data_IF_563625023872
#
_entry.id   IF_563625023872
#
_cell.length_a   1.000
_cell.length_b   1.000
_cell.length_c   1.000
_cell.angle_alpha   90.00
_cell.angle_beta   90.00
_cell.angle_gamma   90.00
#
_symmetry.space_group_name_H-M   'P 1'
#
loop_
_entity.id
_entity.type
_entity.pdbx_description
1 polymer ?
#
# COMPACT_ATOMS: atom_id res chain seq x y z
N UNK A 1 -23.80 -10.41 27.70
CA UNK A 1 -24.80 -9.75 26.54
C UNK A 1 -24.38 -8.22 25.67
N UNK A 2 -24.65 -7.62 27.27
CA UNK A 2 -24.65 -5.94 26.85
C UNK A 2 -23.28 -5.47 26.31
N UNK A 3 -22.01 -5.94 27.37
CA UNK A 3 -20.87 -4.74 26.81
C UNK A 3 -20.46 -5.60 25.33
N UNK A 4 -20.66 -6.83 24.85
CA UNK A 4 -20.40 -7.19 22.71
C UNK A 4 -21.37 -6.35 22.78
N UNK A 5 -22.49 -6.45 22.80
CA UNK A 5 -23.34 -5.62 22.06
C UNK A 5 -23.28 -4.03 21.81
N UNK A 6 -22.68 -3.45 22.72
CA UNK A 6 -22.29 -1.98 22.89
C UNK A 6 -20.78 -1.94 22.01
N UNK A 7 -20.33 -2.71 22.24
CA UNK A 7 -18.56 -2.74 20.94
C UNK A 7 -19.09 -2.86 19.78
N UNK A 8 -20.22 -3.99 19.59
CA UNK A 8 -20.47 -4.38 17.82
C UNK A 8 -21.22 -3.09 17.64
N UNK A 9 -21.96 -2.36 18.36
CA UNK A 9 -23.12 -1.64 17.83
C UNK A 9 -21.93 -0.09 17.54
N UNK A 10 -20.91 0.05 18.37
CA UNK A 10 -19.94 1.24 18.48
C UNK A 10 -19.06 1.17 17.07
N UNK A 11 -18.51 0.24 16.68
CA UNK A 11 -18.03 -0.64 15.38
C UNK A 11 -18.51 -0.50 14.27
N UNK A 12 -20.19 -0.74 14.39
CA UNK A 12 -20.68 -0.51 13.17
C UNK A 12 -21.10 0.55 12.67
N UNK A 13 -21.05 1.61 13.74
CA UNK A 13 -21.17 3.02 13.51
C UNK A 13 -19.95 3.61 13.23
N UNK A 14 -19.08 3.30 13.60
CA UNK A 14 -17.41 3.91 12.92
C UNK A 14 -17.22 3.36 11.66
N UNK A 15 -17.77 2.36 11.39
CA UNK A 15 -17.65 1.88 9.51
C UNK A 15 -18.64 2.79 8.94
N UNK A 16 -19.74 3.50 9.64
CA UNK A 16 -20.77 4.06 8.93
C UNK A 16 -20.20 5.19 8.96
N UNK A 17 -19.17 5.73 9.88
CA UNK A 17 -18.76 7.03 9.31
C UNK A 17 -17.48 7.14 8.88
N UNK A 18 -17.20 6.55 7.52
CA UNK A 18 -16.65 6.77 6.36
C UNK A 18 -16.24 8.29 6.07
N UNK A 19 -15.86 9.20 6.32
CA UNK A 19 -15.35 10.25 5.92
C UNK A 19 -14.82 9.97 4.74
N UNK A 20 -15.52 10.27 3.16
CA UNK A 20 -14.71 10.70 1.92
C UNK A 20 -14.15 11.14 1.90
N UNK A 21 -13.11 11.37 2.69
CA UNK A 21 -12.01 11.93 2.33
C UNK A 21 -11.63 11.56 1.12
N UNK A 22 -11.53 12.93 0.21
CA UNK A 22 -10.94 13.06 -0.98
C UNK A 22 -9.58 12.64 -1.22
N UNK A 23 -9.24 11.54 -2.02
CA UNK A 23 -7.40 10.66 -1.76
C UNK A 23 -6.90 12.57 -2.22
N UNK A 24 -5.79 12.40 -1.64
CA UNK A 24 -5.31 13.49 -1.12
C UNK A 24 -4.20 13.12 -2.63
N UNK A 25 -4.30 12.88 -3.82
CA UNK A 25 -3.46 12.40 -5.16
C UNK A 25 -4.68 12.62 -6.38
N UNK A 26 -6.19 13.48 -5.79
CA UNK A 26 -7.20 14.23 -6.64
C UNK A 26 -7.27 15.20 -7.55
N UNK A 27 -5.94 15.86 -6.94
CA UNK A 27 -5.85 17.22 -6.92
C UNK A 27 -4.53 17.15 -8.12
N UNK A 28 -3.41 15.95 -7.69
CA UNK A 28 -2.28 16.14 -8.31
C UNK A 28 -3.14 15.14 -9.89
N UNK A 29 -4.03 14.54 -10.30
CA UNK A 29 -4.63 14.15 -11.38
C UNK A 29 -5.51 14.42 -12.13
N UNK A 30 -5.94 15.98 -11.31
CA UNK A 30 -6.85 16.86 -12.35
C UNK A 30 -5.96 17.93 -12.52
N UNK A 31 -4.86 18.17 -12.17
CA UNK A 31 -3.81 19.20 -12.86
C UNK A 31 -2.86 18.51 -14.09
N UNK A 32 -2.79 16.78 -13.95
CA UNK A 32 -2.27 16.14 -15.25
C UNK A 32 -2.79 16.42 -16.26
N UNK A 33 -4.49 16.28 -15.87
CA UNK A 33 -5.62 15.91 -16.87
C UNK A 33 -5.78 17.53 -17.36
N UNK A 34 -5.42 18.23 -17.17
CA UNK A 34 -5.71 19.83 -17.59
C UNK A 34 -4.18 19.94 -18.67
N UNK A 35 -3.39 19.52 -17.93
CA UNK A 35 -2.23 19.66 -19.08
C UNK A 35 -2.37 18.93 -20.37
N UNK A 36 -2.32 17.51 -20.35
CA UNK A 36 -2.90 16.54 -21.31
C UNK A 36 -3.67 17.79 -22.20
N UNK A 37 -4.91 17.94 -22.19
CA UNK A 37 -5.76 18.44 -22.81
C UNK A 37 -5.38 20.06 -23.02
N UNK A 38 -4.21 20.86 -22.65
CA UNK A 38 -3.43 21.60 -23.51
C UNK A 38 -2.65 21.14 -24.41
N UNK A 39 -2.23 19.94 -24.72
CA UNK A 39 -1.38 19.44 -25.82
C UNK A 39 -0.27 19.03 -25.66
N UNK A 40 0.23 19.72 -24.24
CA UNK A 40 1.57 18.54 -23.45
C UNK A 40 1.30 16.92 -23.40
N UNK A 41 1.44 16.20 -24.16
CA UNK A 41 1.12 14.64 -24.12
C UNK A 41 2.50 14.03 -23.50
N UNK A 42 3.55 14.53 -22.98
CA UNK A 42 4.74 13.91 -22.77
C UNK A 42 4.55 13.24 -20.92
N UNK A 43 3.49 14.49 -20.57
CA UNK A 43 3.73 13.96 -19.14
C UNK A 43 2.47 12.62 -18.79
N UNK A 44 1.88 12.38 -19.43
CA UNK A 44 1.29 11.33 -19.30
C UNK A 44 1.47 9.77 -19.82
N UNK A 45 2.66 9.70 -20.47
CA UNK A 45 3.41 8.41 -20.60
C UNK A 45 4.57 8.19 -19.92
N UNK A 46 4.64 9.05 -18.59
CA UNK A 46 5.22 8.85 -17.41
C UNK A 46 4.87 8.04 -16.21
N UNK A 47 3.07 8.29 -16.39
CA UNK A 47 2.34 7.96 -15.40
C UNK A 47 1.92 6.34 -15.46
N UNK A 48 1.91 6.07 -16.51
CA UNK A 48 2.33 4.16 -16.57
C UNK A 48 3.18 3.93 -15.98
N UNK A 49 4.53 4.34 -16.34
CA UNK A 49 5.40 3.72 -15.40
C UNK A 49 5.43 4.24 -14.14
N UNK A 50 5.17 4.98 -13.91
CA UNK A 50 4.41 5.59 -12.42
C UNK A 50 3.69 4.55 -11.35
N UNK A 51 2.83 4.39 -12.21
CA UNK A 51 1.69 3.43 -11.10
C UNK A 51 2.54 2.03 -11.12
N UNK A 52 3.50 1.66 -12.47
CA UNK A 52 3.50 0.02 -12.50
C UNK A 52 5.36 -0.13 -10.94
N UNK A 53 5.58 1.26 -11.03
CA UNK A 53 7.01 1.01 -10.48
C UNK A 53 5.99 1.52 -8.77
N UNK A 54 4.98 2.20 -8.57
CA UNK A 54 4.25 2.15 -7.04
C UNK A 54 4.01 0.80 -7.26
N UNK A 55 3.40 -0.43 -7.68
CA UNK A 55 2.92 -1.48 -7.83
C UNK A 55 3.99 -2.57 -7.16
N UNK A 56 5.37 -2.28 -8.51
CA UNK A 56 6.04 -3.58 -8.35
C UNK A 56 7.23 -2.89 -7.07
N UNK A 57 7.11 -1.99 -6.65
CA UNK A 57 7.88 -1.64 -5.31
C UNK A 57 7.88 -2.77 -3.97
N UNK A 58 6.33 -2.90 -3.48
CA UNK A 58 5.83 -3.50 -2.07
C UNK A 58 6.63 -4.97 -2.58
N UNK A 59 6.25 -5.63 -3.56
CA UNK A 59 6.63 -7.04 -4.04
C UNK A 59 8.22 -7.40 -3.62
N UNK A 60 8.92 -6.30 -4.08
CA UNK A 60 10.44 -6.39 -4.16
C UNK A 60 10.71 -6.48 -2.83
N UNK A 61 10.62 -5.13 -2.10
CA UNK A 61 10.41 -5.04 -0.56
C UNK A 61 10.20 -6.30 0.21
N UNK A 62 9.45 -6.87 -0.24
CA UNK A 62 8.70 -8.23 0.55
C UNK A 62 9.58 -9.67 0.19
N UNK A 63 9.65 -8.95 -1.19
CA UNK A 63 10.78 -10.47 -1.16
C UNK A 63 12.57 -10.43 -0.84
N UNK A 64 13.19 -9.27 -0.60
CA UNK A 64 13.97 -8.76 -0.10
C UNK A 64 13.84 -8.83 0.99
N UNK A 65 12.89 -8.81 2.11
CA UNK A 65 13.13 -9.08 3.56
C UNK A 65 12.69 -10.49 3.56
N UNK A 66 11.88 -11.39 3.16
CA UNK A 66 11.60 -12.98 2.77
C UNK A 66 13.18 -13.48 2.71
N UNK A 67 14.37 -13.11 1.84
CA UNK A 67 15.10 -13.57 1.59
C UNK A 67 16.05 -13.51 2.89
N UNK A 68 16.51 -12.87 2.96
CA UNK A 68 17.13 -12.33 4.40
C UNK A 68 16.20 -12.99 5.76
N UNK A 69 15.49 -12.66 5.75
CA UNK A 69 14.57 -13.31 6.62
C UNK A 69 15.38 -15.01 6.84
N UNK A 70 14.63 -15.62 5.93
CA UNK A 70 14.96 -17.18 5.40
C UNK A 70 16.65 -17.24 5.54
N UNK A 71 17.46 -16.81 5.30
CA UNK A 71 19.03 -16.67 5.52
C UNK A 71 19.36 -16.91 6.74
N UNK A 72 18.92 -15.55 7.45
CA UNK A 72 19.00 -15.23 8.73
C UNK A 72 18.57 -16.48 9.76
N UNK A 73 17.39 -17.39 9.64
CA UNK A 73 16.93 -18.64 10.16
C UNK A 73 17.33 -19.68 9.78
N UNK A 74 17.75 -20.12 8.56
CA UNK A 74 18.75 -21.08 8.13
C UNK A 74 20.00 -21.05 9.05
N UNK A 75 20.76 -20.35 8.97
CA UNK A 75 22.01 -20.06 10.06
C UNK A 75 21.36 -20.33 11.07
N UNK A 76 20.52 -19.77 11.64
CA UNK A 76 19.90 -20.19 13.35
C UNK A 76 19.72 -21.31 13.50
N UNK A 77 19.36 -22.53 12.60
CA UNK A 77 18.74 -23.68 12.48
C UNK A 77 20.36 -24.26 12.22
N UNK A 78 21.42 -24.05 12.02
CA UNK A 78 22.80 -25.05 11.73
C UNK A 78 23.19 -24.18 13.08
N UNK A 79 23.04 -23.59 13.55
CA UNK A 79 23.94 -23.23 15.05
C UNK A 79 23.37 -23.81 15.94
N UNK A 80 21.97 -24.29 16.14
CA UNK A 80 21.47 -24.49 17.01
C UNK A 80 21.22 -26.68 16.91
N UNK A 81 21.69 -27.18 15.68
CA UNK A 81 21.76 -28.49 15.29
C UNK A 81 23.10 -28.76 15.80
N UNK A 82 23.93 -27.94 16.06
CA UNK A 82 25.53 -28.75 16.50
C UNK A 82 25.96 -28.81 17.86
N UNK A 83 24.54 -28.39 18.36
CA UNK A 83 24.60 -28.36 20.71
C UNK A 83 23.90 -29.61 20.70
#
# INVERSE_FOLDING_TARGET
MNRLLKIVFAFTLFMLLQVQSFAQCAMCRASVENNVSNGETTIGAGLNAGILYLFVMPYLMAMVIGILWYRAAKKKKAKLSWH
#
